data_IF_979403832185
#
_entry.id   IF_979403832185
#
_cell.length_a   1.000
_cell.length_b   1.000
_cell.length_c   1.000
_cell.angle_alpha   90.00
_cell.angle_beta   90.00
_cell.angle_gamma   90.00
#
_symmetry.space_group_name_H-M   'P 1'
#
loop_
_entity.id
_entity.type
_entity.pdbx_description
1 polymer ?
#
# COMPACT_ATOMS: atom_id res chain seq x y z
N UNK A 1 -0.61 -7.06 17.89
CA UNK A 1 0.19 -5.49 18.82
C UNK A 1 -1.18 -5.10 20.08
N UNK A 2 -2.19 -5.16 19.84
CA UNK A 2 -2.61 -4.94 20.91
C UNK A 2 -2.47 -5.40 22.24
N UNK A 3 -2.50 -6.78 21.96
CA UNK A 3 -1.90 -7.79 23.37
C UNK A 3 -0.62 -7.35 24.18
N UNK A 4 0.35 -6.78 23.09
CA UNK A 4 1.58 -5.97 23.29
C UNK A 4 1.37 -4.38 24.45
N UNK A 5 0.75 -3.78 23.75
CA UNK A 5 0.38 -2.45 24.02
C UNK A 5 -0.66 -2.28 25.25
N UNK A 6 -1.59 -3.41 25.59
CA UNK A 6 -2.28 -3.28 26.54
C UNK A 6 -1.83 -3.59 27.89
N UNK A 7 -0.61 -4.22 28.11
CA UNK A 7 0.34 -4.84 28.94
C UNK A 7 0.77 -3.55 30.07
N UNK A 8 1.08 -3.58 31.29
CA UNK A 8 0.82 -2.34 32.06
C UNK A 8 2.70 -2.01 31.85
N UNK A 9 3.58 -2.70 31.66
CA UNK A 9 5.39 -2.86 31.56
C UNK A 9 5.07 -1.53 30.54
N UNK A 10 4.29 -1.65 29.55
CA UNK A 10 4.78 -1.29 27.89
C UNK A 10 4.29 0.34 27.88
N UNK A 11 5.21 0.86 28.03
CA UNK A 11 4.55 2.41 27.43
C UNK A 11 4.62 2.89 25.91
N UNK A 12 5.35 1.75 25.36
CA UNK A 12 5.41 2.32 23.79
C UNK A 12 6.08 1.23 23.13
N UNK A 13 5.09 0.49 21.99
CA UNK A 13 5.38 -0.15 21.10
C UNK A 13 5.86 0.47 19.36
N UNK A 14 6.68 0.07 18.91
CA UNK A 14 6.89 0.45 17.54
C UNK A 14 7.25 -0.95 17.45
N UNK A 15 6.52 -1.47 15.48
CA UNK A 15 6.81 -2.66 15.09
C UNK A 15 7.40 -2.23 13.55
N UNK A 16 8.01 -2.29 12.86
CA UNK A 16 9.14 -2.19 11.66
C UNK A 16 7.73 -2.93 10.95
N UNK A 17 7.03 -1.32 9.75
CA UNK A 17 6.13 -2.35 8.65
C UNK A 17 6.02 -3.47 8.01
N UNK A 18 7.36 -3.56 8.07
CA UNK A 18 7.95 -5.40 7.41
C UNK A 18 9.06 -5.98 8.46
N UNK A 19 8.65 -7.10 9.08
CA UNK A 19 8.95 -7.91 10.02
C UNK A 19 9.75 -8.96 9.64
N UNK A 20 9.51 -9.64 7.90
CA UNK A 20 10.16 -10.48 7.61
C UNK A 20 11.41 -10.37 7.24
N UNK A 21 12.52 -11.44 6.50
CA UNK A 21 13.81 -11.45 6.27
C UNK A 21 14.08 -10.20 4.70
N UNK A 22 12.47 -9.97 4.06
CA UNK A 22 13.32 -8.92 3.06
C UNK A 22 13.10 -7.45 3.95
N UNK A 23 13.10 -7.31 4.85
CA UNK A 23 13.84 -5.63 5.12
C UNK A 23 14.76 -5.41 5.71
N UNK A 24 15.75 -6.87 5.94
CA UNK A 24 16.99 -6.94 6.77
C UNK A 24 18.33 -6.16 5.76
N UNK A 25 17.69 -5.96 4.80
CA UNK A 25 18.71 -4.58 3.68
C UNK A 25 18.37 -3.48 4.68
N UNK A 26 17.24 -3.46 4.86
CA UNK A 26 17.58 -1.61 5.98
C UNK A 26 17.96 -1.74 6.94
N UNK A 27 17.54 -3.04 7.83
CA UNK A 27 18.83 -3.11 9.27
C UNK A 27 20.02 -2.87 8.95
N UNK A 28 20.62 -3.29 8.22
CA UNK A 28 22.36 -3.78 7.67
C UNK A 28 22.42 -2.17 7.09
N UNK A 29 21.72 -1.05 6.40
CA UNK A 29 22.20 0.05 6.05
C UNK A 29 22.14 0.73 7.20
N UNK A 30 20.90 0.75 8.00
CA UNK A 30 21.05 1.63 9.14
C UNK A 30 22.16 1.50 10.40
N UNK A 31 22.65 0.00 10.52
CA UNK A 31 24.21 -0.37 11.20
C UNK A 31 25.46 0.17 10.54
N UNK A 32 25.07 0.03 9.20
CA UNK A 32 26.13 0.46 8.58
C UNK A 32 26.61 2.15 8.43
N UNK A 33 25.47 2.85 8.45
CA UNK A 33 25.42 4.58 9.13
C UNK A 33 25.76 4.80 10.24
N UNK A 34 25.13 4.06 11.06
CA UNK A 34 25.79 4.24 13.03
C UNK A 34 27.25 4.01 12.94
N UNK A 35 28.13 3.26 12.39
CA UNK A 35 28.92 3.25 12.08
C UNK A 35 29.47 4.10 11.52
N UNK A 36 29.42 4.70 10.90
CA UNK A 36 30.07 5.96 10.02
C UNK A 36 29.71 7.25 10.87
N UNK A 37 28.77 7.31 11.44
CA UNK A 37 28.24 8.19 12.16
C UNK A 37 28.00 8.00 13.34
N UNK A 38 29.24 8.19 14.41
CA UNK A 38 28.65 8.10 15.48
C UNK A 38 27.61 8.40 16.63
N UNK A 39 27.91 10.05 16.17
CA UNK A 39 27.00 10.86 17.05
C UNK A 39 25.84 11.57 16.66
N UNK A 40 25.05 10.56 15.56
CA UNK A 40 23.87 10.54 15.13
C UNK A 40 23.04 9.63 14.68
N UNK A 41 21.66 9.71 15.07
CA UNK A 41 20.99 8.53 14.65
C UNK A 41 20.65 8.57 13.29
N UNK A 42 20.20 7.46 12.46
CA UNK A 42 19.56 7.28 11.23
C UNK A 42 17.94 7.98 11.17
N UNK A 43 17.68 8.87 11.00
CA UNK A 43 16.27 9.57 10.44
C UNK A 43 15.69 7.96 10.42
N UNK A 44 13.99 7.83 11.12
CA UNK A 44 13.40 7.13 10.97
C UNK A 44 12.77 7.28 9.92
N UNK A 45 12.50 5.63 8.84
CA UNK A 45 11.64 5.34 8.14
C UNK A 45 10.42 5.89 7.83
N UNK A 46 10.15 7.11 7.31
CA UNK A 46 8.80 8.29 6.96
C UNK A 46 7.55 6.75 6.54
N UNK A 47 7.78 6.81 5.66
CA UNK A 47 6.74 5.64 4.85
C UNK A 47 7.41 4.50 4.43
N UNK A 48 6.71 3.43 3.69
CA UNK A 48 7.09 2.04 3.32
C UNK A 48 6.80 2.08 1.47
N UNK A 49 6.82 3.25 1.45
CA UNK A 49 6.53 3.23 -0.25
C UNK A 49 7.99 3.59 -0.87
N UNK A 50 8.88 2.63 -0.74
CA UNK A 50 10.09 2.61 -1.24
C UNK A 50 10.08 1.97 -2.53
N UNK A 51 8.86 1.05 -3.23
CA UNK A 51 9.15 0.57 -4.44
C UNK A 51 8.59 1.43 -5.76
N UNK A 52 8.86 0.77 -6.64
CA UNK A 52 8.35 2.23 -8.28
C UNK A 52 6.92 2.07 -8.21
N UNK A 53 7.09 3.57 -8.84
CA UNK A 53 5.70 4.26 -9.23
C UNK A 53 5.94 4.58 -10.69
N UNK A 54 4.63 4.51 -11.53
CA UNK A 54 4.06 4.27 -12.55
C UNK A 54 3.47 5.72 -13.35
N UNK A 55 3.92 6.14 -13.93
CA UNK A 55 3.52 7.63 -14.51
C UNK A 55 2.36 7.37 -15.58
N UNK A 56 1.94 8.46 -15.97
CA UNK A 56 0.83 8.75 -16.95
C UNK A 56 0.96 8.41 -18.14
N UNK A 57 2.36 8.27 -18.38
CA UNK A 57 2.97 7.40 -19.44
C UNK A 57 3.08 6.17 -19.79
N UNK A 58 3.63 5.25 -18.74
CA UNK A 58 3.58 3.77 -18.39
C UNK A 58 1.91 3.33 -18.67
N UNK A 59 1.36 4.22 -17.94
CA UNK A 59 0.13 3.94 -17.42
C UNK A 59 -0.80 3.74 -19.21
N UNK A 60 -0.63 5.27 -20.13
CA UNK A 60 -1.49 4.95 -21.10
C UNK A 60 -1.17 4.05 -21.90
N UNK A 61 0.60 3.82 -22.23
CA UNK A 61 0.70 2.74 -22.76
C UNK A 61 0.39 1.33 -22.89
N UNK A 62 0.45 1.31 -21.39
CA UNK A 62 -0.47 -0.35 -20.77
C UNK A 62 -2.27 -0.46 -21.29
N UNK A 63 -2.72 1.07 -21.39
CA UNK A 63 -3.93 1.05 -21.22
C UNK A 63 -4.32 0.41 -23.29
N UNK A 64 -3.04 1.48 -23.74
CA UNK A 64 -3.42 0.98 -25.40
C UNK A 64 -2.80 -0.30 -25.87
N UNK A 65 -1.66 -0.70 -25.21
CA UNK A 65 -1.55 -1.89 -25.84
C UNK A 65 -2.41 -2.99 -25.74
N UNK A 66 -2.95 -2.97 -24.78
CA UNK A 66 -4.08 -3.88 -24.21
C UNK A 66 -5.27 -3.52 -24.86
N UNK A 67 -5.71 -2.51 -25.83
CA UNK A 67 -7.01 -1.76 -26.19
C UNK A 67 -7.79 -2.00 -25.22
N UNK A 68 -7.62 -1.59 -23.85
CA UNK A 68 -8.44 -1.70 -23.08
C UNK A 68 -9.25 -0.50 -23.19
N UNK A 69 -9.61 0.17 -24.09
CA UNK A 69 -10.43 1.23 -24.77
C UNK A 69 -11.52 1.06 -25.51
N UNK A 70 -11.45 -0.07 -25.97
CA UNK A 70 -12.67 -0.66 -26.64
C UNK A 70 -13.31 -1.72 -26.04
N UNK A 71 -13.30 -2.18 -24.58
CA UNK A 71 -13.72 -3.22 -23.81
C UNK A 71 -14.59 -2.30 -22.27
N UNK A 72 -13.68 -1.37 -21.90
CA UNK A 72 -13.69 -0.70 -21.02
C UNK A 72 -13.78 1.11 -20.70
N UNK A 73 -14.54 1.66 -20.04
CA UNK A 73 -14.64 2.95 -19.86
C UNK A 73 -13.60 3.49 -19.55
N UNK A 74 -12.68 4.27 -19.94
CA UNK A 74 -11.35 5.01 -19.65
C UNK A 74 -11.59 6.44 -19.18
N UNK A 75 -11.36 6.36 -17.48
CA UNK A 75 -11.45 8.00 -17.10
C UNK A 75 -10.45 8.63 -17.05
N UNK A 76 -9.74 9.75 -17.37
CA UNK A 76 -8.66 10.45 -16.95
C UNK A 76 -8.89 11.40 -15.57
N UNK A 77 -8.34 11.41 -15.08
CA UNK A 77 -8.01 12.20 -13.62
C UNK A 77 -9.38 11.90 -12.98
N UNK A 78 -10.01 10.79 -12.17
CA UNK A 78 -11.14 10.61 -11.58
C UNK A 78 -11.15 11.15 -10.48
N UNK A 79 -12.48 12.04 -10.03
CA UNK A 79 -12.82 12.68 -9.23
C UNK A 79 -12.76 11.49 -8.09
N UNK A 80 -12.20 12.29 -6.70
CA UNK A 80 -12.24 11.13 -5.63
C UNK A 80 -13.48 11.23 -4.97
N UNK A 81 -14.64 12.11 -5.38
CA UNK A 81 -16.01 12.08 -4.84
C UNK A 81 -16.96 10.86 -5.60
N UNK A 82 -16.58 10.43 -6.97
CA UNK A 82 -17.25 9.83 -7.70
C UNK A 82 -16.42 8.18 -7.28
N UNK A 83 -15.01 8.28 -6.70
CA UNK A 83 -14.70 7.04 -6.28
C UNK A 83 -15.16 6.94 -5.00
N UNK A 84 -15.48 7.66 -4.19
CA UNK A 84 -16.09 7.35 -2.90
C UNK A 84 -17.75 7.43 -2.87
N UNK A 85 -18.43 7.11 -4.14
CA UNK A 85 -19.39 6.84 -4.53
C UNK A 85 -19.66 5.71 -4.84
N UNK A 86 -18.99 5.09 -5.90
CA UNK A 86 -18.77 3.92 -6.37
C UNK A 86 -18.40 2.69 -4.95
N UNK A 87 -17.24 3.26 -4.45
CA UNK A 87 -17.38 2.25 -3.08
C UNK A 87 -18.72 2.33 -2.32
N UNK A 88 -19.03 3.40 -2.01
CA UNK A 88 -20.55 3.50 -1.23
C UNK A 88 -21.77 2.73 -1.72
N UNK A 89 -21.70 2.44 -3.01
CA UNK A 89 -22.35 1.61 -4.37
C UNK A 89 -21.78 0.11 -3.82
N UNK A 90 -21.05 0.05 -3.12
CA UNK A 90 -20.50 -1.52 -2.76
C UNK A 90 -19.52 -1.89 -4.18
N UNK A 91 -19.17 -1.14 -5.19
CA UNK A 91 -18.25 -1.64 -5.91
C UNK A 91 -16.83 -2.06 -5.15
N UNK A 92 -16.17 -2.75 -5.92
CA UNK A 92 -15.26 -3.63 -5.82
C UNK A 92 -14.39 -2.73 -6.84
N UNK A 93 -12.60 -1.97 -6.11
CA UNK A 93 -11.91 -1.31 -7.01
C UNK A 93 -10.63 -1.49 -6.91
N UNK A 94 -10.52 -1.92 -7.80
CA UNK A 94 -8.56 -1.80 -7.84
C UNK A 94 -7.77 -0.36 -8.04
N UNK A 95 -7.01 -0.30 -6.96
CA UNK A 95 -5.94 1.13 -6.88
C UNK A 95 -4.79 0.80 -7.20
N UNK A 96 -4.13 1.24 -7.84
CA UNK A 96 -2.94 1.72 -8.64
C UNK A 96 -2.56 3.07 -8.79
N UNK A 97 -1.79 3.30 -7.51
CA UNK A 97 -1.27 4.69 -7.85
C UNK A 97 0.07 5.33 -6.89
N UNK A 98 1.05 6.00 -7.33
CA UNK A 98 2.49 6.81 -6.16
C UNK A 98 2.90 5.42 -6.43
N UNK A 99 3.91 5.21 -5.48
CA UNK A 99 5.04 4.29 -5.28
C UNK A 99 4.42 3.03 -4.57
N UNK A 100 4.71 2.26 -4.96
CA UNK A 100 4.65 1.02 -4.36
C UNK A 100 5.22 0.38 -3.41
N UNK A 101 4.16 0.35 -2.00
CA UNK A 101 4.54 -0.15 -0.81
C UNK A 101 5.28 -0.93 -0.93
N UNK A 102 6.30 -1.11 0.03
CA UNK A 102 7.34 -2.32 0.24
C UNK A 102 7.20 -3.16 1.48
N UNK A 103 6.87 -4.73 0.74
CA UNK A 103 6.41 -5.48 1.66
C UNK A 103 5.42 -6.53 1.34
N UNK A 104 4.44 -7.11 1.95
CA UNK A 104 3.71 -8.35 1.71
C UNK A 104 2.13 -7.63 1.46
N UNK A 105 1.91 -6.59 2.35
CA UNK A 105 1.11 -5.97 2.62
C UNK A 105 0.39 -4.51 1.75
N UNK A 106 -0.37 -4.56 1.09
CA UNK A 106 -0.87 -3.71 0.52
C UNK A 106 -1.46 -2.08 1.72
N UNK A 107 -1.29 -1.04 1.20
CA UNK A 107 -1.58 0.06 2.30
C UNK A 107 -2.23 1.17 1.39
N UNK A 108 -2.84 0.89 0.21
CA UNK A 108 -3.59 2.12 -0.40
C UNK A 108 -3.01 1.86 -1.95
N UNK A 109 -1.36 1.47 -2.30
CA UNK A 109 -1.21 2.34 -3.84
C UNK A 109 -1.27 1.14 -4.26
N UNK A 110 -1.07 0.03 -4.03
CA UNK A 110 -1.79 -1.43 -4.77
C UNK A 110 -2.86 -2.70 -3.62
N UNK A 111 -3.80 -1.49 -3.76
CA UNK A 111 -4.55 -2.12 -3.11
C UNK A 111 -6.10 -2.75 -4.43
N UNK A 112 -6.67 -3.86 -3.47
CA UNK A 112 -8.25 -4.20 -3.62
C UNK A 112 -8.93 -3.06 -2.95
N UNK A 113 -10.02 -2.60 -2.87
CA UNK A 113 -10.91 -1.61 -1.99
C UNK A 113 -12.33 -2.05 -2.49
N UNK A 114 -12.88 -2.47 -1.05
CA UNK A 114 -14.41 -2.26 -1.03
C UNK A 114 -14.87 -1.67 0.38
N UNK A 115 -16.36 -0.99 0.03
CA UNK A 115 -16.73 -0.63 1.72
C UNK A 115 -16.25 -1.48 2.54
N UNK A 116 -16.28 -1.18 3.74
CA UNK A 116 -15.97 -2.07 4.48
C UNK A 116 -17.46 -2.67 5.40
N UNK A 117 -18.31 -1.74 5.85
CA UNK A 117 -19.86 -1.24 6.09
C UNK A 117 -20.52 -3.00 5.63
N UNK A 118 -19.87 -3.62 4.61
CA UNK A 118 -21.03 -4.55 3.68
C UNK A 118 -20.26 -5.81 3.62
N UNK A 119 -20.20 -6.90 4.55
CA UNK A 119 -19.92 -8.33 4.85
C UNK A 119 -19.88 -8.82 3.81
N UNK A 120 -20.69 -8.97 2.76
CA UNK A 120 -20.73 -9.08 1.37
C UNK A 120 -19.96 -9.26 0.35
N UNK A 121 -18.96 -8.41 0.34
CA UNK A 121 -17.95 -7.62 -0.38
C UNK A 121 -16.98 -8.67 0.28
N UNK A 122 -16.84 -8.93 1.89
CA UNK A 122 -15.72 -9.84 2.01
C UNK A 122 -15.49 -11.62 1.06
N UNK A 123 -17.04 -11.86 0.92
CA UNK A 123 -17.20 -13.19 0.28
C UNK A 123 -16.67 -12.83 -1.18
N UNK A 124 -17.27 -11.84 -1.89
CA UNK A 124 -17.24 -11.84 -3.13
C UNK A 124 -15.85 -11.74 -3.52
N UNK A 125 -14.64 -11.24 -2.54
CA UNK A 125 -13.48 -10.68 -2.88
C UNK A 125 -12.64 -12.22 -2.60
N UNK A 126 -13.14 -13.35 -1.95
CA UNK A 126 -12.44 -14.46 -1.14
C UNK A 126 -12.97 -15.93 -2.14
N UNK A 127 -14.09 -15.67 -2.74
CA UNK A 127 -14.74 -16.92 -3.54
C UNK A 127 -14.31 -16.93 -4.65
N UNK A 128 -13.34 -17.91 -5.39
CA UNK A 128 -13.13 -18.58 -6.73
C UNK A 128 -14.26 -18.76 -6.87
N UNK A 129 -15.53 -18.36 -8.31
CA UNK A 129 -16.08 -18.97 -9.29
C UNK A 129 -15.67 -20.06 -9.78
#
# INVERSE_FOLDING_TARGET
MKALKDLPEVDNVFVNPISGDGSLCIGACYKYYKDLNQSSDPDSLKNIYLGPSYGKEVVSKAISNRKIKEKFKVIESPNVDEIAKLLSEDKILARCAGRMEFGQRALGNRSILANPSNYDNLRKINQKN
#
